data_IF_198270494519
#
_entry.id   IF_198270494519
#
_cell.length_a   1.000
_cell.length_b   1.000
_cell.length_c   1.000
_cell.angle_alpha   90.00
_cell.angle_beta   90.00
_cell.angle_gamma   90.00
#
_symmetry.space_group_name_H-M   'P 1'
#
loop_
_entity.id
_entity.type
_entity.pdbx_description
1 polymer ?
#
# COMPACT_ATOMS: atom_id res chain seq x y z
N UNK A 1 23.27 -28.53 36.54
CA UNK A 1 22.82 -27.25 37.81
C UNK A 1 22.84 -25.45 36.96
N UNK A 2 22.69 -25.69 36.25
CA UNK A 2 23.21 -24.18 35.55
C UNK A 2 22.40 -22.90 36.37
N UNK A 3 22.61 -22.16 36.56
CA UNK A 3 22.12 -20.99 37.54
C UNK A 3 21.45 -20.19 36.50
N UNK A 4 20.70 -19.29 36.62
CA UNK A 4 19.59 -18.43 36.11
C UNK A 4 20.11 -17.37 36.85
N UNK A 5 20.53 -15.96 35.72
CA UNK A 5 20.38 -14.64 36.18
C UNK A 5 18.84 -14.30 36.66
N UNK A 6 19.08 -13.02 37.71
CA UNK A 6 18.17 -12.17 38.36
C UNK A 6 17.44 -11.26 38.01
N UNK A 7 15.99 -10.95 38.04
CA UNK A 7 14.98 -10.07 36.71
C UNK A 7 15.88 -9.00 36.91
N UNK A 8 15.59 -8.02 35.88
CA UNK A 8 15.65 -6.48 35.61
C UNK A 8 14.61 -5.75 36.06
N UNK A 9 15.02 -5.02 37.34
CA UNK A 9 14.43 -3.74 38.06
C UNK A 9 13.50 -2.91 37.03
N UNK A 10 12.60 -2.49 36.91
CA UNK A 10 12.22 -1.39 36.09
C UNK A 10 12.62 0.05 36.90
N UNK A 11 12.24 1.25 35.79
CA UNK A 11 12.68 2.65 36.34
C UNK A 11 10.91 2.69 36.39
N UNK A 12 11.00 3.18 37.63
CA UNK A 12 9.72 4.10 37.95
C UNK A 12 10.98 5.38 38.10
N UNK A 13 9.94 6.62 37.97
CA UNK A 13 9.79 7.77 37.93
C UNK A 13 10.28 8.18 36.63
N UNK A 14 9.71 9.31 36.19
CA UNK A 14 9.33 11.24 36.71
C UNK A 14 8.22 11.57 35.56
N UNK A 15 6.82 11.31 35.99
CA UNK A 15 6.00 12.68 35.77
C UNK A 15 4.79 13.04 36.44
N UNK A 16 5.84 14.48 37.46
CA UNK A 16 4.91 15.43 38.17
C UNK A 16 4.27 16.01 37.59
N UNK A 17 3.17 15.97 37.46
CA UNK A 17 1.87 16.74 37.10
C UNK A 17 1.87 18.04 38.08
N UNK A 18 1.76 19.32 37.18
CA UNK A 18 1.74 20.66 38.51
C UNK A 18 0.13 20.22 38.61
N UNK A 19 -0.28 20.73 40.09
CA UNK A 19 -1.86 21.02 40.22
C UNK A 19 -2.25 22.20 39.79
N UNK A 20 -3.04 22.09 38.94
CA UNK A 20 -4.02 23.66 38.04
C UNK A 20 -4.81 23.79 39.14
N UNK A 21 -5.22 24.80 39.54
CA UNK A 21 -6.24 25.34 40.42
C UNK A 21 -6.46 25.77 39.26
N UNK A 22 -8.28 25.32 39.07
CA UNK A 22 -9.21 26.06 37.93
C UNK A 22 -10.20 26.53 38.77
N UNK A 23 -10.80 27.57 39.35
CA UNK A 23 -11.30 27.81 40.07
C UNK A 23 -12.71 27.64 38.84
N UNK A 24 -14.24 27.90 39.71
CA UNK A 24 -15.37 27.18 39.47
C UNK A 24 -15.65 28.29 38.15
N UNK A 25 -15.60 28.30 36.80
CA UNK A 25 -16.88 29.69 35.95
C UNK A 25 -18.18 28.94 35.97
N UNK A 26 -18.96 29.79 36.11
CA UNK A 26 -20.69 29.27 36.21
C UNK A 26 -21.40 29.33 34.39
N UNK A 27 -21.75 28.41 34.18
CA UNK A 27 -22.38 27.94 32.58
C UNK A 27 -23.62 28.97 32.56
N UNK A 28 -23.42 29.61 32.01
CA UNK A 28 -24.39 30.41 31.20
C UNK A 28 -25.40 29.40 30.00
N UNK A 29 -26.84 29.07 29.67
CA UNK A 29 -27.19 28.94 28.82
C UNK A 29 -26.91 28.58 27.20
N UNK A 30 -26.83 28.00 26.47
CA UNK A 30 -26.81 28.15 24.95
C UNK A 30 -27.87 29.06 24.67
N UNK A 31 -27.80 30.07 23.93
CA UNK A 31 -28.43 30.93 22.76
C UNK A 31 -28.67 30.11 21.56
N UNK A 32 -29.91 30.06 21.31
CA UNK A 32 -30.10 29.34 19.89
C UNK A 32 -29.47 30.28 18.36
N UNK A 33 -28.98 29.30 17.44
CA UNK A 33 -28.51 30.04 16.26
C UNK A 33 -29.89 30.18 15.19
N UNK A 34 -29.93 31.50 14.57
CA UNK A 34 -30.99 32.12 14.01
C UNK A 34 -31.15 31.41 12.91
N UNK A 35 -32.11 30.95 11.91
CA UNK A 35 -32.72 30.45 10.91
C UNK A 35 -32.35 30.83 9.94
N UNK A 36 -31.02 30.10 8.98
CA UNK A 36 -30.41 31.06 7.87
C UNK A 36 -31.26 29.83 6.47
N UNK A 37 -32.15 30.44 6.05
CA UNK A 37 -32.89 30.22 4.75
C UNK A 37 -31.57 29.54 3.72
N UNK A 38 -31.52 28.87 3.26
CA UNK A 38 -30.22 28.44 2.30
C UNK A 38 -31.32 28.22 1.25
N UNK A 39 -31.82 29.18 -0.02
CA UNK A 39 -32.09 29.22 -1.20
C UNK A 39 -31.73 27.94 -1.93
N UNK A 40 -31.86 26.99 -2.36
CA UNK A 40 -31.49 25.78 -2.95
C UNK A 40 -32.28 25.69 -4.39
N UNK A 41 -32.31 26.97 -5.29
CA UNK A 41 -32.74 27.40 -6.45
C UNK A 41 -31.55 27.22 -7.45
N UNK A 42 -31.99 26.21 -8.54
CA UNK A 42 -31.52 26.28 -9.62
C UNK A 42 -30.05 25.59 -9.68
N UNK A 43 -30.08 24.20 -10.40
CA UNK A 43 -29.69 23.16 -11.03
C UNK A 43 -30.11 22.95 -12.11
N UNK A 44 -30.07 23.81 -13.23
CA UNK A 44 -30.05 23.77 -14.55
C UNK A 44 -30.53 21.73 -14.80
N UNK A 45 -31.60 21.21 -15.28
CA UNK A 45 -31.48 20.17 -15.43
C UNK A 45 -30.59 19.56 -17.07
N UNK A 46 -30.97 20.45 -17.73
CA UNK A 46 -29.91 20.22 -18.59
C UNK A 46 -29.10 19.92 -19.31
N UNK A 47 -27.96 19.95 -18.22
CA UNK A 47 -26.47 19.73 -18.33
C UNK A 47 -26.30 18.42 -17.73
N UNK A 48 -27.31 17.43 -17.51
CA UNK A 48 -27.00 15.89 -16.76
C UNK A 48 -27.41 14.95 -18.37
N UNK A 49 -27.63 15.52 -19.54
CA UNK A 49 -27.73 14.66 -20.71
C UNK A 49 -27.04 14.95 -21.75
N UNK A 50 -26.17 15.87 -20.98
CA UNK A 50 -25.27 15.86 -22.09
C UNK A 50 -23.61 14.96 -22.12
N UNK A 51 -23.54 14.31 -20.83
CA UNK A 51 -23.18 13.35 -20.32
C UNK A 51 -23.20 12.03 -20.74
N UNK A 52 -24.17 11.88 -21.17
CA UNK A 52 -24.28 10.24 -21.21
C UNK A 52 -24.19 9.55 -23.11
N UNK A 53 -24.20 11.25 -23.47
CA UNK A 53 -23.36 10.98 -25.24
C UNK A 53 -22.33 10.38 -25.89
N UNK A 54 -21.19 10.87 -24.79
CA UNK A 54 -19.91 10.48 -24.81
C UNK A 54 -19.47 8.72 -24.54
N UNK A 55 -20.26 8.06 -23.74
CA UNK A 55 -20.24 6.43 -23.93
C UNK A 55 -20.75 5.69 -24.55
N UNK A 56 -20.55 6.06 -25.67
CA UNK A 56 -21.04 4.95 -26.78
C UNK A 56 -19.85 4.03 -27.22
N UNK A 57 -19.49 2.80 -26.51
CA UNK A 57 -18.76 2.14 -26.75
C UNK A 57 -18.71 1.73 -28.19
N UNK A 58 -17.19 1.50 -28.52
CA UNK A 58 -18.20 1.04 -30.30
C UNK A 58 -18.08 -0.39 -29.87
N UNK A 59 -18.98 -0.67 -30.85
CA UNK A 59 -19.86 -2.22 -30.85
C UNK A 59 -19.14 -3.00 -31.44
N UNK A 60 -18.66 -3.51 -30.16
CA UNK A 60 -17.73 -5.11 -30.20
C UNK A 60 -18.09 -6.19 -31.13
N UNK A 61 -17.32 -6.34 -32.42
CA UNK A 61 -17.28 -6.87 -33.78
C UNK A 61 -17.56 -8.50 -33.33
N UNK A 62 -18.21 -9.14 -33.08
CA UNK A 62 -18.79 -10.65 -32.60
C UNK A 62 -17.96 -11.25 -34.02
N UNK A 63 -16.15 -11.73 -33.31
CA UNK A 63 -15.41 -12.54 -34.16
C UNK A 63 -16.19 -14.07 -33.63
N UNK A 64 -16.85 -14.71 -34.63
CA UNK A 64 -17.42 -16.34 -34.18
C UNK A 64 -15.95 -16.85 -34.33
N UNK A 65 -15.97 -17.50 -32.83
CA UNK A 65 -15.04 -18.49 -32.37
C UNK A 65 -15.28 -20.23 -33.59
N UNK A 66 -14.49 -19.48 -34.78
CA UNK A 66 -14.48 -20.84 -35.51
C UNK A 66 -13.66 -22.24 -34.79
N UNK A 67 -14.75 -23.05 -34.80
CA UNK A 67 -14.58 -24.66 -33.96
C UNK A 67 -13.48 -25.23 -34.98
N UNK A 68 -12.32 -25.27 -34.55
CA UNK A 68 -10.99 -26.59 -35.20
C UNK A 68 -11.93 -27.81 -35.38
N UNK A 69 -11.54 -28.28 -36.72
CA UNK A 69 -12.14 -29.71 -36.74
C UNK A 69 -10.79 -31.09 -36.10
N UNK A 70 -11.90 -31.82 -35.45
CA UNK A 70 -11.29 -32.93 -35.17
C UNK A 70 -10.17 -33.74 -35.98
N UNK A 71 -8.91 -33.35 -36.59
CA UNK A 71 -8.07 -34.01 -37.04
C UNK A 71 -6.97 -35.09 -35.72
N UNK A 72 -7.43 -35.50 -35.67
CA UNK A 72 -6.41 -37.02 -34.97
C UNK A 72 -5.28 -36.73 -35.57
N UNK A 73 -4.07 -36.09 -34.64
CA UNK A 73 -3.07 -36.87 -35.15
C UNK A 73 -2.52 -36.95 -33.39
N UNK A 74 -2.04 -38.44 -33.25
CA UNK A 74 -1.53 -38.41 -32.17
C UNK A 74 0.20 -38.32 -31.73
N UNK A 75 -0.05 -37.31 -32.17
CA UNK A 75 1.84 -36.73 -31.81
C UNK A 75 1.42 -36.37 -30.37
N UNK A 76 2.41 -36.87 -29.28
CA UNK A 76 2.52 -37.08 -27.79
C UNK A 76 3.31 -35.64 -27.41
N UNK A 77 2.51 -34.62 -27.64
CA UNK A 77 2.22 -33.41 -27.45
C UNK A 77 1.91 -33.38 -26.19
N UNK A 78 4.14 -33.47 -25.22
CA UNK A 78 3.41 -33.09 -23.48
C UNK A 78 3.07 -32.00 -23.12
N UNK A 79 1.71 -32.40 -23.06
CA UNK A 79 1.06 -30.41 -22.93
C UNK A 79 1.32 -29.81 -21.89
N UNK A 80 1.64 -28.73 -22.81
CA UNK A 80 2.61 -27.81 -22.11
C UNK A 80 1.49 -26.88 -21.34
N UNK A 81 0.33 -27.07 -21.19
CA UNK A 81 -0.78 -26.43 -20.67
C UNK A 81 -0.80 -27.25 -19.43
N UNK A 82 -1.25 -26.74 -18.12
CA UNK A 82 -1.56 -27.21 -16.79
C UNK A 82 -3.23 -26.73 -16.24
N UNK A 83 -3.50 -27.30 -16.03
CA UNK A 83 -4.94 -27.12 -15.42
C UNK A 83 -4.76 -26.51 -14.34
N UNK A 84 -5.29 -25.82 -13.48
CA UNK A 84 -4.89 -25.09 -12.07
C UNK A 84 -6.57 -24.71 -11.74
N UNK A 85 -6.66 -25.48 -10.48
CA UNK A 85 -7.97 -25.62 -10.08
C UNK A 85 -8.23 -24.58 -8.77
N UNK A 86 -8.47 -23.29 -8.44
CA UNK A 86 -8.49 -22.88 -7.27
C UNK A 86 -9.66 -23.00 -6.65
N UNK A 87 -9.57 -22.82 -5.17
CA UNK A 87 -11.33 -23.49 -4.66
C UNK A 87 -11.03 -22.28 -3.58
N UNK A 88 -12.38 -21.75 -3.36
CA UNK A 88 -12.39 -20.79 -2.43
C UNK A 88 -13.33 -21.44 -1.81
N UNK A 89 -13.35 -21.91 -0.54
CA UNK A 89 -14.50 -22.44 0.38
C UNK A 89 -15.59 -21.38 0.88
N UNK A 90 -16.68 -21.73 1.06
CA UNK A 90 -17.44 -22.88 0.89
C UNK A 90 -17.84 -23.32 -0.53
N UNK A 91 -18.02 -22.29 -1.57
CA UNK A 91 -18.61 -22.68 -2.83
C UNK A 91 -17.70 -22.00 -3.80
N UNK A 92 -16.84 -21.44 -4.24
CA UNK A 92 -16.82 -21.04 -5.27
C UNK A 92 -15.43 -21.71 -5.76
N UNK A 93 -15.06 -22.07 -7.01
CA UNK A 93 -14.38 -22.81 -7.57
C UNK A 93 -14.37 -22.18 -9.24
N UNK A 94 -12.71 -22.21 -9.58
CA UNK A 94 -12.56 -21.60 -10.72
C UNK A 94 -11.56 -22.44 -11.35
N UNK A 95 -11.31 -22.93 -12.64
CA UNK A 95 -10.49 -23.81 -13.38
C UNK A 95 -9.93 -22.87 -14.54
N UNK A 96 -8.45 -22.58 -14.24
CA UNK A 96 -7.58 -22.06 -15.54
C UNK A 96 -6.49 -22.89 -16.18
N UNK A 97 -6.45 -23.22 -17.35
CA UNK A 97 -5.48 -23.87 -18.49
C UNK A 97 -4.51 -22.78 -19.07
N UNK A 98 -3.42 -22.90 -18.27
CA UNK A 98 -2.14 -21.97 -18.34
C UNK A 98 -1.05 -22.65 -19.02
N UNK A 99 -0.26 -22.09 -19.43
CA UNK A 99 1.27 -22.92 -19.92
C UNK A 99 2.15 -22.96 -19.07
N UNK A 100 2.51 -23.92 -19.00
CA UNK A 100 3.75 -24.73 -17.84
C UNK A 100 4.91 -23.10 -17.85
N UNK A 101 5.40 -22.94 -19.18
CA UNK A 101 6.38 -22.36 -19.13
C UNK A 101 6.46 -20.96 -18.37
N UNK A 102 4.74 -20.30 -18.33
CA UNK A 102 4.35 -19.04 -17.93
C UNK A 102 4.44 -18.96 -16.69
N UNK A 103 3.86 -20.49 -16.00
CA UNK A 103 3.59 -20.51 -14.61
C UNK A 103 5.30 -20.70 -14.35
N UNK A 104 5.82 -21.63 -14.79
CA UNK A 104 7.62 -21.77 -14.34
C UNK A 104 8.23 -20.64 -14.12
N UNK A 105 7.96 -19.48 -14.54
CA UNK A 105 8.46 -18.40 -14.61
C UNK A 105 8.39 -17.22 -13.19
N UNK A 106 7.13 -17.13 -13.07
CA UNK A 106 6.10 -16.46 -12.27
C UNK A 106 5.84 -17.38 -11.00
N UNK A 107 6.25 -18.46 -10.81
CA UNK A 107 5.67 -18.79 -8.95
C UNK A 107 6.32 -20.52 -8.93
N UNK A 108 7.50 -20.68 -8.20
CA UNK A 108 7.91 -21.70 -7.69
C UNK A 108 7.27 -22.72 -7.34
N UNK A 109 5.88 -22.33 -6.63
CA UNK A 109 5.08 -23.03 -5.91
C UNK A 109 3.87 -23.99 -6.55
N UNK A 110 3.35 -22.97 -8.16
CA UNK A 110 2.64 -23.60 -8.52
C UNK A 110 3.83 -24.72 -9.83
N UNK A 111 5.11 -24.11 -10.10
CA UNK A 111 5.72 -25.21 -10.82
C UNK A 111 6.09 -26.49 -10.20
N UNK A 112 6.26 -26.47 -8.76
CA UNK A 112 6.20 -27.79 -7.61
C UNK A 112 4.98 -28.50 -8.01
N UNK A 113 4.15 -27.69 -7.78
CA UNK A 113 2.66 -28.70 -7.85
C UNK A 113 2.49 -29.41 -8.92
N UNK A 114 2.76 -28.49 -10.31
CA UNK A 114 2.41 -29.28 -11.59
C UNK A 114 3.32 -30.47 -12.15
N UNK A 115 4.49 -30.37 -11.59
CA UNK A 115 5.44 -31.42 -11.96
C UNK A 115 5.39 -32.63 -11.24
N UNK A 116 4.70 -32.70 -9.88
CA UNK A 116 3.90 -33.60 -9.39
C UNK A 116 2.72 -34.12 -9.79
N UNK A 117 1.65 -33.69 -10.51
CA UNK A 117 0.46 -34.09 -11.10
C UNK A 117 -0.02 -33.05 -11.99
N UNK A 118 -0.50 -33.52 -12.97
CA UNK A 118 -1.26 -33.43 -13.95
C UNK A 118 -2.09 -31.99 -14.05
N UNK A 119 -2.93 -32.01 -12.49
CA UNK A 119 -3.82 -31.41 -12.11
C UNK A 119 -3.24 -30.92 -10.74
N UNK A 120 -3.18 -29.31 -10.69
CA UNK A 120 -3.09 -28.61 -9.87
C UNK A 120 -4.25 -27.90 -8.84
N UNK A 121 -4.39 -28.17 -7.50
CA UNK A 121 -5.05 -27.82 -7.39
C UNK A 121 -4.72 -26.43 -6.04
N UNK A 122 -5.43 -25.26 -5.58
CA UNK A 122 -5.08 -24.65 -5.06
C UNK A 122 -6.02 -23.79 -3.91
N UNK A 123 -6.44 -24.29 -2.93
CA UNK A 123 -6.82 -24.19 -1.68
C UNK A 123 -6.60 -22.81 -0.71
N UNK A 124 -7.03 -21.95 -1.31
CA UNK A 124 -7.66 -20.21 -1.10
C UNK A 124 -8.56 -20.01 0.07
N UNK A 125 -7.91 -19.42 1.15
CA UNK A 125 -8.77 -18.65 2.22
C UNK A 125 -9.56 -17.97 1.74
N UNK A 126 -11.28 -17.89 1.80
CA UNK A 126 -12.32 -17.59 1.69
C UNK A 126 -12.23 -15.94 2.33
N UNK A 127 -11.97 -16.15 3.71
CA UNK A 127 -11.83 -15.38 4.43
C UNK A 127 -10.68 -14.15 4.06
N UNK A 128 -9.99 -14.59 3.39
CA UNK A 128 -8.38 -13.84 3.08
C UNK A 128 -8.92 -13.30 1.20
N UNK A 129 -9.25 -14.25 0.39
CA UNK A 129 -9.18 -14.14 -1.10
C UNK A 129 -10.11 -14.38 -1.37
N UNK A 130 -10.19 -13.61 -2.84
CA UNK A 130 -11.28 -13.91 -3.64
C UNK A 130 -10.62 -14.40 -4.92
N UNK A 131 -11.70 -15.16 -5.77
CA UNK A 131 -11.24 -15.45 -7.55
C UNK A 131 -10.37 -14.22 -7.98
N UNK A 132 -10.88 -13.20 -8.07
CA UNK A 132 -10.66 -11.82 -8.61
C UNK A 132 -9.19 -12.04 -8.09
N UNK A 133 -8.82 -11.91 -7.25
CA UNK A 133 -7.75 -11.86 -6.80
C UNK A 133 -6.08 -12.22 -7.55
N UNK A 134 -6.81 -14.12 -7.55
CA UNK A 134 -5.96 -14.92 -8.81
C UNK A 134 -6.08 -14.92 -9.71
N UNK A 135 -7.31 -14.34 -10.46
CA UNK A 135 -7.34 -13.70 -11.90
C UNK A 135 -6.32 -12.50 -12.24
N UNK A 136 -6.18 -11.43 -11.45
CA UNK A 136 -5.42 -10.57 -11.19
C UNK A 136 -3.76 -11.29 -11.39
N UNK A 137 -3.77 -12.26 -10.45
CA UNK A 137 -2.48 -12.91 -10.94
C UNK A 137 -1.91 -13.50 -11.92
N UNK A 138 -2.78 -14.41 -12.79
CA UNK A 138 -2.79 -14.48 -13.86
C UNK A 138 -2.36 -13.74 -15.32
N UNK A 139 -3.27 -12.54 -15.01
CA UNK A 139 -2.94 -11.60 -15.80
C UNK A 139 -1.53 -10.89 -15.80
N UNK A 140 -1.27 -10.65 -14.02
CA UNK A 140 -0.09 -10.27 -14.37
C UNK A 140 1.13 -11.56 -14.89
N UNK A 141 0.26 -12.93 -15.17
CA UNK A 141 1.61 -14.04 -15.48
C UNK A 141 1.57 -13.89 -17.01
N UNK A 142 0.92 -13.18 -17.73
CA UNK A 142 0.81 -13.35 -18.97
C UNK A 142 1.50 -11.60 -19.67
N UNK A 143 0.72 -10.55 -18.97
CA UNK A 143 1.26 -9.14 -19.31
C UNK A 143 2.81 -8.87 -18.42
N UNK A 144 3.20 -9.54 -17.53
CA UNK A 144 4.45 -9.03 -16.65
C UNK A 144 3.49 -7.34 -16.07
N UNK A 145 2.46 -7.08 -16.32
CA UNK A 145 2.03 -5.52 -15.60
C UNK A 145 1.22 -6.24 -14.51
N UNK A 146 1.50 -5.57 -13.68
CA UNK A 146 0.51 -5.39 -12.41
C UNK A 146 -0.15 -4.85 -12.61
N UNK A 147 -1.56 -5.25 -12.63
CA UNK A 147 -2.72 -4.11 -12.78
C UNK A 147 -4.01 -4.56 -11.89
N UNK A 148 -4.47 -4.24 -11.14
CA UNK A 148 -6.26 -4.82 -10.31
C UNK A 148 -7.41 -3.71 -10.95
N UNK A 149 -8.03 -4.96 -10.96
CA UNK A 149 -9.65 -4.11 -11.64
C UNK A 149 -10.37 -2.98 -10.17
N UNK A 150 -10.16 -1.97 -10.62
CA UNK A 150 -10.19 -0.81 -9.66
C UNK A 150 -12.12 -0.79 -9.85
N UNK A 151 -13.00 -1.47 -11.02
CA UNK A 151 -13.88 -1.21 -11.28
C UNK A 151 -15.08 -2.38 -9.99
N UNK A 152 -14.47 -3.50 -9.61
CA UNK A 152 -14.80 -4.01 -8.55
C UNK A 152 -15.69 -3.46 -7.70
N UNK A 153 -16.78 -3.92 -7.15
CA UNK A 153 -17.61 -3.49 -6.19
C UNK A 153 -17.10 -3.50 -5.18
N UNK A 154 -16.14 -4.92 -4.82
CA UNK A 154 -15.42 -4.57 -3.21
C UNK A 154 -13.82 -4.40 -3.20
N UNK A 155 -13.57 -3.01 -4.61
CA UNK A 155 -12.17 -2.67 -4.61
C UNK A 155 -12.20 -1.64 -3.25
N UNK A 156 -11.49 -2.27 -2.09
CA UNK A 156 -10.74 -1.37 -1.47
C UNK A 156 -9.13 -1.48 -1.86
N UNK A 157 -8.76 -0.37 -1.81
CA UNK A 157 -7.15 -0.11 -2.40
C UNK A 157 -5.92 -1.02 -1.56
N UNK A 158 -6.02 -0.77 0.03
CA UNK A 158 -5.16 -1.11 1.11
C UNK A 158 -5.51 -2.84 0.62
N UNK A 159 -6.50 -3.01 0.82
CA UNK A 159 -7.13 -4.62 0.67
C UNK A 159 -6.56 -5.66 -0.25
N UNK A 160 -7.01 -4.67 -1.60
CA UNK A 160 -6.61 -5.33 -2.72
C UNK A 160 -5.38 -5.83 -2.68
N UNK A 161 -4.49 -4.83 -2.41
CA UNK A 161 -2.94 -4.80 -2.99
C UNK A 161 -2.04 -5.61 -1.62
N UNK A 162 -2.65 -5.91 -0.66
CA UNK A 162 -2.28 -6.63 0.74
C UNK A 162 -2.56 -8.30 0.39
N UNK A 163 -3.92 -8.45 -0.51
CA UNK A 163 -3.98 -9.62 -0.77
C UNK A 163 -3.30 -10.13 -1.72
N UNK A 164 -3.20 -9.27 -3.06
CA UNK A 164 -2.18 -9.85 -3.86
C UNK A 164 -0.77 -9.77 -3.17
N UNK A 165 -0.40 -9.35 -2.19
CA UNK A 165 1.11 -9.57 -1.41
C UNK A 165 1.30 -11.40 -0.93
N UNK A 166 -0.22 -11.29 -0.34
CA UNK A 166 -0.40 -12.34 0.35
C UNK A 166 -0.35 -13.57 -0.77
N UNK A 167 -0.82 -13.35 -1.12
CA UNK A 167 -1.40 -14.41 -2.79
C UNK A 167 0.23 -14.34 -3.19
N UNK A 168 1.17 -13.67 -3.31
CA UNK A 168 2.36 -14.06 -3.81
C UNK A 168 2.95 -14.63 -2.99
N UNK A 169 3.39 -14.79 -1.77
CA UNK A 169 4.01 -15.28 -0.58
C UNK A 169 3.47 -16.77 -0.86
N UNK A 170 1.86 -17.29 -1.00
CA UNK A 170 1.58 -18.35 -1.31
C UNK A 170 1.76 -19.13 -1.90
N UNK A 171 2.10 -18.43 -3.13
CA UNK A 171 2.55 -18.81 -4.51
C UNK A 171 3.83 -18.96 -4.67
N UNK A 172 4.61 -18.94 -3.97
CA UNK A 172 5.79 -18.11 -4.44
C UNK A 172 6.40 -17.58 -5.31
N UNK A 173 5.59 -16.17 -5.32
CA UNK A 173 5.98 -15.55 -6.76
C UNK A 173 6.17 -14.15 -5.89
N UNK A 174 7.66 -14.25 -6.18
CA UNK A 174 8.46 -12.56 -5.22
C UNK A 174 8.20 -11.33 -6.25
N UNK A 175 8.19 -11.84 -7.43
CA UNK A 175 7.90 -10.72 -8.50
C UNK A 175 6.54 -10.12 -8.64
N UNK A 176 6.13 -10.85 -8.28
CA UNK A 176 4.14 -10.53 -8.21
C UNK A 176 3.81 -9.56 -6.93
N UNK A 177 4.83 -10.68 -5.24
CA UNK A 177 4.25 -9.72 -4.50
C UNK A 177 4.76 -8.19 -4.39
N UNK A 178 6.39 -7.92 -5.03
CA UNK A 178 7.08 -7.09 -5.00
C UNK A 178 6.17 -6.14 -5.64
N UNK A 179 5.64 -6.50 -6.57
CA UNK A 179 4.43 -5.51 -7.73
C UNK A 179 3.66 -4.68 -7.07
N UNK A 180 3.12 -5.83 -6.04
CA UNK A 180 1.64 -5.04 -5.63
C UNK A 180 2.27 -4.46 -4.07
N UNK A 181 3.41 -4.77 -3.80
CA UNK A 181 4.11 -3.46 -2.96
C UNK A 181 4.38 -2.53 -3.04
N UNK A 182 5.11 -2.22 -4.06
CA UNK A 182 5.06 -1.01 -4.50
C UNK A 182 3.95 -0.22 -5.14
N UNK A 183 2.96 -0.75 -5.93
CA UNK A 183 0.80 -0.25 -6.47
C UNK A 183 1.04 -0.13 -4.72
N UNK A 184 1.08 -0.75 -3.65
CA UNK A 184 0.92 -0.55 -2.69
C UNK A 184 1.61 1.21 -1.93
N UNK A 185 2.58 0.98 -2.35
CA UNK A 185 3.31 2.49 -1.86
C UNK A 185 3.19 3.62 -2.38
N UNK A 186 2.85 3.40 -3.87
CA UNK A 186 2.55 4.71 -4.04
C UNK A 186 1.41 5.39 -4.44
N UNK A 187 0.72 4.76 -3.37
CA UNK A 187 -0.61 5.09 -3.02
C UNK A 187 -0.73 5.94 -1.43
N UNK A 188 0.33 5.25 -0.87
CA UNK A 188 0.49 5.85 0.49
C UNK A 188 1.70 6.81 0.60
N UNK A 189 2.52 6.48 -0.30
CA UNK A 189 3.79 8.00 0.20
C UNK A 189 3.67 9.34 -0.66
N UNK A 190 2.81 9.50 -1.49
CA UNK A 190 2.40 10.76 -1.21
C UNK A 190 1.85 12.10 -0.12
N UNK A 191 1.05 11.06 0.31
CA UNK A 191 0.23 11.85 1.43
C UNK A 191 1.29 11.97 2.73
N UNK A 192 2.36 10.78 2.68
CA UNK A 192 3.07 11.25 4.04
C UNK A 192 4.16 12.14 3.94
N UNK A 193 4.49 13.07 2.74
CA UNK A 193 4.96 14.19 2.05
C UNK A 193 4.25 15.49 2.35
N UNK A 194 2.81 14.80 2.44
CA UNK A 194 1.76 16.36 2.55
C UNK A 194 2.29 17.67 3.66
N UNK A 195 2.54 18.86 3.30
CA UNK A 195 2.81 19.53 4.26
C UNK A 195 1.68 19.60 5.52
N UNK A 196 0.45 19.45 5.36
CA UNK A 196 -0.45 19.16 6.20
C UNK A 196 -0.72 17.65 6.46
N UNK A 197 0.03 16.75 6.63
CA UNK A 197 -0.16 15.01 6.70
C UNK A 197 -0.67 15.20 8.20
N UNK A 198 -1.92 14.57 8.51
CA UNK A 198 -2.57 14.34 9.57
C UNK A 198 -3.27 13.21 9.38
N UNK A 199 -4.00 12.61 11.16
CA UNK A 199 -4.40 11.72 10.46
C UNK A 199 -5.52 11.69 10.11
N UNK A 200 -6.33 12.83 9.90
CA UNK A 200 -7.57 13.02 8.93
C UNK A 200 -7.15 12.79 7.74
N UNK A 201 -6.27 13.05 7.04
CA UNK A 201 -6.06 12.77 5.46
C UNK A 201 -4.99 11.83 5.58
N UNK A 202 -4.97 10.45 6.38
CA UNK A 202 -4.80 9.42 5.92
C UNK A 202 -5.33 8.58 4.93
N UNK A 203 -4.92 8.21 4.01
CA UNK A 203 -5.88 7.10 3.53
C UNK A 203 -5.93 5.36 3.93
N UNK A 204 -4.84 5.38 5.14
CA UNK A 204 -5.18 4.04 6.27
C UNK A 204 -6.18 4.31 7.20
N UNK A 205 -7.02 3.13 7.09
CA UNK A 205 -8.29 3.85 8.50
C UNK A 205 -7.76 2.45 9.16
N UNK A 206 -8.42 2.45 10.11
CA UNK A 206 -8.51 1.59 11.24
C UNK A 206 -8.62 0.12 11.12
N UNK A 207 -9.43 -0.47 10.06
CA UNK A 207 -9.45 -1.89 9.40
C UNK A 207 -8.76 -2.07 8.73
N UNK A 208 -8.20 -1.06 7.70
CA UNK A 208 -6.55 -1.73 6.99
C UNK A 208 -5.70 -2.43 7.94
N UNK A 209 -5.59 -1.60 8.93
CA UNK A 209 -4.50 -1.87 9.99
C UNK A 209 -4.45 -3.13 10.70
N UNK A 210 -5.85 -3.19 11.05
CA UNK A 210 -6.87 -4.71 11.67
C UNK A 210 -6.57 -5.49 10.95
N UNK A 211 -6.92 -5.65 9.19
CA UNK A 211 -6.77 -6.46 7.86
C UNK A 211 -5.27 -6.85 8.14
N UNK A 212 -4.64 -6.10 8.26
CA UNK A 212 -2.85 -6.29 8.20
C UNK A 212 -2.44 -7.41 9.14
N UNK A 213 -2.88 -6.75 10.31
CA UNK A 213 -2.91 -7.24 11.77
C UNK A 213 -3.24 -8.70 11.79
N UNK A 214 -4.05 -9.46 11.39
CA UNK A 214 -5.28 -10.57 11.24
C UNK A 214 -4.35 -11.32 9.86
N UNK A 215 -4.12 -10.94 8.83
CA UNK A 215 -3.35 -11.83 8.05
C UNK A 215 -2.59 -12.21 7.54
N UNK A 216 -1.22 -11.31 8.50
CA UNK A 216 -0.04 -11.58 8.50
C UNK A 216 0.59 -11.46 9.73
N UNK A 217 1.36 -12.41 9.71
CA UNK A 217 2.43 -13.00 11.19
C UNK A 217 3.06 -11.34 11.60
N UNK A 218 3.33 -11.30 12.65
CA UNK A 218 4.14 -10.46 13.49
C UNK A 218 5.23 -10.42 12.88
N UNK A 219 6.35 -8.81 12.81
CA UNK A 219 7.51 -8.91 12.08
C UNK A 219 7.26 -8.90 10.55
N UNK A 220 6.05 -8.92 9.79
CA UNK A 220 6.09 -8.92 8.41
C UNK A 220 6.25 -7.89 7.83
N UNK A 221 6.87 -7.70 6.36
CA UNK A 221 7.32 -6.74 5.99
C UNK A 221 6.09 -5.54 6.07
N UNK A 222 5.16 -6.57 5.05
CA UNK A 222 3.93 -5.78 4.43
C UNK A 222 3.21 -4.62 6.39
N UNK A 223 3.11 -5.77 7.32
CA UNK A 223 3.06 -5.16 8.71
C UNK A 223 3.81 -3.52 8.57
N UNK A 224 5.09 -3.80 8.92
CA UNK A 224 6.20 -2.62 9.01
C UNK A 224 5.91 -1.77 8.48
N UNK A 225 5.56 -1.77 6.41
CA UNK A 225 5.27 -0.73 5.38
C UNK A 225 4.14 0.18 6.12
N UNK A 226 3.03 -0.50 6.49
CA UNK A 226 1.65 0.27 7.19
C UNK A 226 2.25 0.93 8.08
N UNK A 227 2.43 0.43 9.15
CA UNK A 227 3.01 0.89 10.63
C UNK A 227 3.86 2.08 10.17
N UNK A 228 4.72 2.23 9.76
CA UNK A 228 6.13 2.87 9.09
C UNK A 228 4.95 4.19 8.35
N UNK A 229 3.66 3.97 7.25
CA UNK A 229 3.38 4.43 6.49
C UNK A 229 2.19 5.13 7.71
N UNK A 230 1.34 4.96 8.79
CA UNK A 230 0.62 5.81 9.36
C UNK A 230 1.49 6.40 10.32
N UNK A 231 2.79 5.92 10.81
CA UNK A 231 3.31 6.52 11.76
C UNK A 231 3.90 7.95 10.95
N UNK A 232 3.85 8.04 9.55
CA UNK A 232 4.42 9.22 8.61
C UNK A 232 3.01 10.12 8.76
N UNK A 233 2.54 9.33 8.25
CA UNK A 233 1.05 10.21 8.10
C UNK A 233 0.86 11.06 8.94
N UNK A 234 0.98 10.41 10.54
CA UNK A 234 0.54 11.42 11.53
C UNK A 234 1.11 12.07 12.28
N UNK A 235 0.76 13.47 13.00
CA UNK A 235 0.94 14.03 13.68
C UNK A 235 1.78 13.82 14.88
N UNK A 236 2.52 14.27 15.64
CA UNK A 236 3.23 13.72 17.18
C UNK A 236 1.67 14.37 18.27
N UNK A 237 0.72 14.70 17.80
CA UNK A 237 -0.58 14.80 18.33
C UNK A 237 -1.43 14.00 18.31
N UNK A 238 -1.22 13.67 17.15
CA UNK A 238 -2.32 12.26 16.72
C UNK A 238 -1.80 11.37 17.70
N UNK A 239 -0.56 11.12 17.10
CA UNK A 239 0.06 9.70 17.96
C UNK A 239 0.05 9.88 19.74
N UNK A 240 0.01 11.11 20.39
CA UNK A 240 -0.33 11.06 21.73
C UNK A 240 -1.90 10.96 22.02
N UNK A 241 -2.90 11.35 21.05
CA UNK A 241 -4.28 11.32 21.06
C UNK A 241 -4.47 9.37 21.07
N UNK A 242 -3.95 8.70 20.78
CA UNK A 242 -4.25 7.49 20.91
C UNK A 242 -4.33 6.94 22.27
N UNK A 243 -2.97 7.08 22.80
CA UNK A 243 -2.75 6.86 24.36
C UNK A 243 -3.76 7.13 25.04
N UNK A 244 -4.18 8.61 25.23
CA UNK A 244 -5.18 9.76 25.99
C UNK A 244 -6.53 9.31 26.17
N UNK A 245 -6.81 8.52 24.81
CA UNK A 245 -8.06 7.70 24.52
C UNK A 245 -7.84 6.38 25.41
N UNK A 246 -6.64 5.81 25.03
CA UNK A 246 -6.96 4.48 26.10
C UNK A 246 -7.24 4.64 27.60
N UNK A 247 -6.59 5.67 28.30
CA UNK A 247 -6.83 5.65 29.55
C UNK A 247 -7.52 6.21 29.68
N UNK A 248 -8.52 7.12 28.92
CA UNK A 248 -10.21 7.60 29.53
C UNK A 248 -10.86 6.18 29.56
N UNK A 249 -10.78 4.98 28.28
CA UNK A 249 -11.67 4.27 28.04
C UNK A 249 -11.69 3.64 29.51
N UNK A 250 -9.82 2.91 30.16
CA UNK A 250 -9.63 2.11 31.64
C UNK A 250 -10.39 2.91 32.67
N UNK A 251 -10.54 3.80 32.58
CA UNK A 251 -10.79 5.30 33.94
C UNK A 251 -12.28 4.89 33.76
N UNK A 252 -13.18 4.86 32.84
CA UNK A 252 -14.26 4.67 32.58
C UNK A 252 -14.79 3.40 33.29
N UNK A 253 -14.29 2.34 32.59
CA UNK A 253 -14.16 0.75 33.36
C UNK A 253 -14.10 0.86 34.56
N UNK A 254 -13.40 1.39 35.72
CA UNK A 254 -13.99 1.75 36.92
C UNK A 254 -15.14 2.27 37.45
N UNK A 255 -15.56 3.12 36.69
CA UNK A 255 -16.49 4.26 37.20
C UNK A 255 -17.52 3.13 37.81
N UNK A 256 -18.29 3.54 38.80
CA UNK A 256 -19.70 2.61 39.21
C UNK A 256 -20.86 2.69 37.75
N UNK A 257 -21.36 1.29 37.11
CA UNK A 257 -21.76 0.86 35.96
C UNK A 257 -23.14 2.17 35.90
N UNK A 258 -23.64 3.37 35.64
CA UNK A 258 -24.93 3.96 35.55
C UNK A 258 -25.74 3.18 34.18
N UNK A 259 -26.54 2.63 35.19
CA UNK A 259 -27.82 2.03 34.33
C UNK A 259 -27.83 1.14 33.16
N UNK A 260 -28.32 0.14 33.01
CA UNK A 260 -28.13 -1.09 31.75
C UNK A 260 -28.36 -0.30 30.53
N UNK A 261 -27.93 0.08 30.24
CA UNK A 261 -27.73 0.57 28.56
C UNK A 261 -27.95 -0.87 27.96
N UNK A 262 -28.75 -0.53 26.58
CA UNK A 262 -29.00 -1.28 25.63
C UNK A 262 -27.57 -2.20 25.22
N UNK A 263 -27.91 -3.08 24.71
CA UNK A 263 -26.97 -4.60 24.55
C UNK A 263 -25.98 -3.38 23.18
N UNK A 264 -24.51 -3.31 23.06
CA UNK A 264 -24.08 -2.30 22.49
C UNK A 264 -23.56 -3.35 21.17
N UNK A 265 -24.55 -3.04 20.01
CA UNK A 265 -23.74 -2.77 18.77
C UNK A 265 -22.23 -3.45 18.90
N UNK A 266 -22.26 -4.15 18.04
CA UNK A 266 -20.05 -4.89 17.66
C UNK A 266 -19.77 -3.28 17.68
N UNK A 267 -18.74 -3.68 18.74
CA UNK A 267 -17.62 -2.55 19.02
C UNK A 267 -16.99 -1.91 17.86
N UNK A 268 -17.58 -0.75 17.78
CA UNK A 268 -16.87 -0.24 16.42
C UNK A 268 -15.19 -0.49 16.78
N UNK A 269 -14.12 -0.79 15.54
CA UNK A 269 -13.10 -0.90 15.52
C UNK A 269 -12.83 0.76 15.58
N UNK A 270 -11.55 0.93 16.91
CA UNK A 270 -10.73 1.92 16.87
C UNK A 270 -9.07 2.06 17.21
N UNK A 271 -8.73 3.15 16.94
CA UNK A 271 -7.18 3.11 17.04
C UNK A 271 -6.89 3.01 18.27
N UNK A 272 -7.45 2.79 19.28
CA UNK A 272 -7.10 2.50 20.51
C UNK A 272 -7.17 0.78 20.86
N UNK A 273 -8.00 0.11 20.00
CA UNK A 273 -8.34 -1.13 20.02
C UNK A 273 -7.18 -1.70 19.44
N UNK A 274 -6.54 -1.22 18.25
CA UNK A 274 -5.25 -1.37 17.60
C UNK A 274 -4.14 -1.14 18.66
N UNK A 275 -3.97 -0.37 19.47
CA UNK A 275 -2.96 -0.07 19.86
C UNK A 275 -2.79 -1.34 21.21
N UNK A 276 -3.36 -2.19 20.71
CA UNK A 276 -3.08 -3.77 21.88
C UNK A 276 -2.01 -4.72 20.86
N UNK A 277 -1.66 -4.44 19.82
CA UNK A 277 -1.04 -4.80 19.03
C UNK A 277 0.27 -4.20 19.31
N UNK A 278 1.57 -5.46 19.52
CA UNK A 278 2.30 -5.06 19.97
C UNK A 278 3.64 -4.12 19.22
N UNK A 279 3.50 -4.71 17.89
CA UNK A 279 4.33 -3.92 16.82
C UNK A 279 3.76 -2.92 16.49
N UNK A 280 2.58 -2.32 16.32
CA UNK A 280 2.02 -1.49 16.53
C UNK A 280 2.00 0.04 17.06
N UNK A 281 1.68 -0.75 18.25
CA UNK A 281 2.37 0.46 19.68
C UNK A 281 3.65 0.32 19.70
N UNK A 282 4.46 -0.78 19.45
CA UNK A 282 6.16 0.13 19.87
C UNK A 282 6.38 1.47 17.98
N UNK A 283 6.00 0.64 17.39
CA UNK A 283 6.14 2.05 16.08
C UNK A 283 5.36 3.41 16.35
N UNK A 284 4.09 3.23 16.80
CA UNK A 284 3.59 4.69 17.11
C UNK A 284 4.22 5.38 18.34
N UNK A 285 4.63 4.51 19.17
CA UNK A 285 5.41 5.33 20.05
C UNK A 285 6.77 5.85 20.34
N UNK A 286 7.91 4.50 19.34
CA UNK A 286 8.84 5.15 18.78
C UNK A 286 8.81 6.22 17.55
N UNK A 287 7.91 6.66 17.05
CA UNK A 287 7.75 7.85 16.19
C UNK A 287 7.40 9.18 17.01
N UNK A 288 6.92 8.80 18.10
CA UNK A 288 6.90 10.22 18.99
C UNK A 288 8.40 11.03 18.98
N UNK A 289 9.20 10.46 19.24
CA UNK A 289 10.54 11.01 19.21
C UNK A 289 10.90 11.67 17.91
N UNK A 290 10.25 11.79 16.37
CA UNK A 290 10.30 12.36 15.97
C UNK A 290 9.74 13.78 15.40
N UNK A 291 10.15 14.81 15.36
CA UNK A 291 9.51 15.69 15.18
C UNK A 291 8.49 15.71 13.91
N UNK A 292 7.39 16.54 13.68
CA UNK A 292 6.65 16.69 12.39
C UNK A 292 7.17 16.71 11.10
N UNK A 293 8.01 17.70 11.39
CA UNK A 293 9.01 18.22 10.23
C UNK A 293 9.63 16.93 9.75
N UNK A 294 10.22 15.80 10.49
CA UNK A 294 11.04 14.82 9.83
C UNK A 294 10.25 13.38 10.24
N UNK A 295 8.80 13.77 10.03
CA UNK A 295 8.00 12.39 10.06
C UNK A 295 7.70 11.69 8.72
N UNK A 296 7.87 12.06 7.66
CA UNK A 296 8.08 11.61 6.22
C UNK A 296 8.98 10.79 5.88
N UNK A 297 10.36 11.10 7.04
CA UNK A 297 11.36 9.72 6.75
C UNK A 297 11.23 8.56 7.51
N UNK A 298 10.20 8.07 8.38
CA UNK A 298 9.60 7.06 8.85
C UNK A 298 9.26 6.47 7.98
N UNK A 299 8.47 6.40 6.94
CA UNK A 299 8.44 5.82 5.64
C UNK A 299 9.40 5.88 4.56
N UNK A 300 10.34 4.42 4.70
CA UNK A 300 11.54 4.10 4.05
C UNK A 300 11.29 4.12 2.51
N UNK A 301 12.17 4.29 1.76
CA UNK A 301 12.28 3.76 0.14
C UNK A 301 11.34 2.45 0.16
N UNK A 302 10.42 2.14 -0.86
CA UNK A 302 9.60 1.00 -1.56
C UNK A 302 11.24 0.06 -1.26
N UNK A 303 12.09 -0.16 -1.72
CA UNK A 303 13.06 -1.41 -2.08
C UNK A 303 13.74 -1.73 -0.68
N UNK A 304 13.78 -1.20 0.20
CA UNK A 304 13.99 -1.60 1.26
C UNK A 304 13.24 -2.55 1.93
N UNK A 305 11.59 -2.34 1.73
CA UNK A 305 10.70 -3.33 2.45
C UNK A 305 10.78 -4.29 1.38
N UNK A 306 10.81 -4.24 -0.25
CA UNK A 306 10.92 -4.97 -1.16
C UNK A 306 12.55 -5.94 -1.08
N UNK A 307 13.05 -5.59 -0.52
CA UNK A 307 14.50 -6.23 0.15
C UNK A 307 14.71 -7.28 1.89
N UNK A 308 13.19 -6.88 2.55
CA UNK A 308 12.68 -7.30 3.97
C UNK A 308 13.59 -6.65 4.98
N UNK A 309 14.20 -5.63 4.55
CA UNK A 309 14.71 -4.89 5.70
C UNK A 309 14.04 -3.80 6.31
N UNK A 310 13.14 -4.36 7.42
CA UNK A 310 12.32 -4.29 8.18
C UNK A 310 12.98 -3.89 9.67
N UNK A 311 14.21 -3.90 9.92
CA UNK A 311 14.76 -3.68 11.08
C UNK A 311 14.35 -1.99 11.53
N UNK A 312 14.18 -1.71 12.43
CA UNK A 312 13.90 -0.28 13.05
C UNK A 312 15.51 0.63 12.70
N UNK A 313 15.69 1.31 12.30
CA UNK A 313 16.57 2.30 12.17
C UNK A 313 16.32 3.44 13.14
N UNK A 314 15.70 2.96 14.11
CA UNK A 314 15.68 4.21 14.99
C UNK A 314 16.69 4.61 15.65
N UNK A 315 18.11 4.56 15.92
CA UNK A 315 18.95 4.24 16.16
C UNK A 315 19.79 5.69 15.53
N UNK A 316 19.52 5.88 14.27
CA UNK A 316 20.31 6.60 13.25
C UNK A 316 19.96 8.36 13.43
N UNK A 317 18.32 8.20 13.47
CA UNK A 317 17.42 9.38 14.02
C UNK A 317 17.92 10.31 14.96
N UNK A 318 18.18 9.61 15.72
CA UNK A 318 18.81 10.59 17.66
C UNK A 318 20.18 10.89 17.17
N UNK A 319 21.23 10.33 16.59
CA UNK A 319 22.13 11.36 16.25
C UNK A 319 22.67 12.36 15.09
N UNK A 320 21.52 11.90 13.97
CA UNK A 320 21.74 13.19 13.24
C UNK A 320 21.23 14.57 13.55
N UNK A 321 19.69 14.54 14.57
CA UNK A 321 19.45 15.58 14.67
C UNK A 321 20.16 16.18 15.77
N UNK A 322 20.96 15.65 16.64
CA UNK A 322 21.48 15.70 17.47
C UNK A 322 23.13 16.64 17.26
N UNK A 323 23.88 16.10 15.98
CA UNK A 323 24.94 16.81 14.75
C UNK A 323 24.44 17.86 14.30
N UNK A 324 23.38 18.42 13.64
CA UNK A 324 22.55 19.09 12.45
C UNK A 324 22.56 20.07 13.96
N UNK A 325 22.15 20.01 14.91
CA UNK A 325 21.78 20.91 16.15
C UNK A 325 22.64 21.82 16.87
N UNK A 326 23.78 20.97 16.81
CA UNK A 326 25.16 21.12 17.98
C UNK A 326 25.79 22.21 16.93
N UNK A 327 26.33 21.37 15.69
CA UNK A 327 26.93 22.00 14.67
C UNK A 327 25.98 22.70 13.56
N UNK A 328 25.21 22.88 13.69
CA UNK A 328 24.14 23.97 13.29
C UNK A 328 25.05 25.73 13.80
N UNK A 329 26.19 25.88 13.54
CA UNK A 329 27.26 27.00 13.48
C UNK A 329 26.23 28.08 12.99
N UNK A 330 26.45 29.33 13.55
CA UNK A 330 25.67 30.70 12.69
C UNK A 330 25.55 30.53 11.38
N UNK A 331 24.50 30.18 10.72
CA UNK A 331 24.69 30.76 8.98
C UNK A 331 25.37 31.84 8.90
N UNK A 332 26.13 31.84 8.34
CA UNK A 332 26.75 33.16 7.42
C UNK A 332 25.59 33.81 6.90
N UNK A 333 25.45 35.13 7.36
CA UNK A 333 24.40 36.08 6.90
C UNK A 333 25.26 35.88 4.96
N UNK A 334 23.91 35.75 4.33
CA UNK A 334 23.93 35.91 2.80
C UNK A 334 24.50 37.46 3.09
N UNK A 335 25.24 37.72 2.00
CA UNK A 335 25.43 39.57 1.86
C UNK A 335 24.51 39.42 1.16
N UNK A 336 23.37 40.19 1.31
CA UNK A 336 22.04 41.24 0.84
C UNK A 336 22.97 41.68 -0.33
N UNK A 337 22.53 40.87 -1.88
CA UNK A 337 23.61 41.02 -2.85
C UNK A 337 21.94 42.22 -3.14
N UNK A 338 22.64 43.82 -2.58
CA UNK A 338 21.79 45.18 -3.58
C UNK A 338 21.08 45.04 -4.88
N UNK A 339 19.93 45.08 -4.72
CA UNK A 339 19.23 44.33 -5.65
C UNK A 339 19.77 45.89 -7.10
N UNK A 340 20.71 45.98 -8.07
CA UNK A 340 20.82 46.44 -9.07
C UNK A 340 19.47 46.22 -9.95
N UNK A 341 18.81 47.56 -9.84
CA UNK A 341 17.96 47.55 -11.16
C UNK A 341 18.96 47.92 -12.24
N UNK A 342 18.65 46.88 -13.05
CA UNK A 342 18.95 47.06 -14.52
C UNK A 342 18.07 46.08 -15.58
N UNK A 343 16.95 47.18 -15.88
CA UNK A 343 16.63 46.95 -17.50
C UNK A 343 16.79 45.98 -18.10
N UNK A 344 15.79 45.65 -18.61
CA UNK A 344 15.31 44.57 -20.03
C UNK A 344 15.64 45.25 -21.00
N UNK A 345 16.53 44.39 -22.31
CA UNK A 345 15.61 44.03 -23.57
C UNK A 345 15.81 42.45 -23.89
N UNK A 346 15.22 41.89 -24.18
CA UNK A 346 14.95 42.87 -25.98
C UNK A 346 14.63 41.44 -26.76
N UNK A 347 13.57 41.00 -27.30
CA UNK A 347 13.20 40.53 -28.50
C UNK A 347 14.35 39.59 -29.33
N UNK A 348 14.40 38.26 -30.06
CA UNK A 348 15.16 37.69 -30.79
C UNK A 348 14.30 36.72 -31.38
N UNK A 349 13.81 36.10 -32.13
CA UNK A 349 13.20 35.37 -33.24
C UNK A 349 14.62 34.99 -33.83
N UNK A 350 14.91 33.78 -34.00
CA UNK A 350 15.49 32.63 -35.10
C UNK A 350 15.58 31.42 -34.46
N UNK A 351 14.25 30.54 -35.69
CA UNK A 351 14.73 30.04 -36.67
C UNK A 351 15.69 29.88 -37.09
N UNK A 352 15.97 28.70 -37.51
CA UNK A 352 16.95 27.91 -38.04
C UNK A 352 16.96 26.11 -37.59
N UNK A 353 16.01 25.41 -37.89
CA UNK A 353 16.76 24.44 -39.52
C UNK A 353 17.71 23.92 -39.81
N UNK A 354 17.75 22.58 -39.99
CA UNK A 354 19.03 21.74 -40.34
C UNK A 354 20.22 21.14 -39.08
N UNK A 355 20.49 20.46 -39.13
CA UNK A 355 21.69 19.87 -40.01
C UNK A 355 22.58 18.51 -39.29
N UNK A 356 21.84 17.48 -39.82
CA UNK A 356 22.90 16.46 -39.78
C UNK A 356 23.23 15.49 -38.81
N UNK A 357 22.82 14.24 -39.35
CA UNK A 357 23.81 12.75 -39.11
C UNK A 357 24.19 11.85 -37.84
N UNK A 358 23.97 11.28 -37.26
CA UNK A 358 23.95 9.90 -38.61
C UNK A 358 25.05 8.96 -38.07
N UNK A 359 24.20 7.54 -37.50
CA UNK A 359 25.18 6.59 -37.37
C UNK A 359 24.82 5.32 -36.93
N UNK A 360 24.67 4.50 -38.11
CA UNK A 360 23.64 3.53 -38.36
C UNK A 360 24.75 2.18 -37.80
N UNK A 361 24.33 1.54 -37.06
CA UNK A 361 25.32 0.01 -36.87
C UNK A 361 24.72 -1.24 -37.02
N UNK A 362 25.16 -1.35 -38.72
CA UNK A 362 24.81 -2.76 -38.98
C UNK A 362 25.78 -3.51 -38.26
N UNK A 363 25.16 -4.45 -37.82
CA UNK A 363 26.36 -5.40 -37.59
C UNK A 363 26.01 -6.90 -38.08
N UNK A 364 26.83 -7.26 -39.08
CA UNK A 364 27.07 -8.35 -39.97
C UNK A 364 26.55 -9.78 -39.02
N UNK A 365 25.71 -10.41 -40.33
CA UNK A 365 25.37 -11.24 -40.75
C UNK A 365 26.13 -12.14 -41.64
N UNK A 366 27.18 -13.40 -40.42
CA UNK A 366 28.44 -14.14 -41.23
C UNK A 366 27.21 -15.34 -41.73
N UNK A 367 26.95 -15.40 -42.83
CA UNK A 367 26.64 -16.12 -44.12
C UNK A 367 28.22 -17.10 -43.66
N UNK A 368 28.27 -17.79 -43.52
CA UNK A 368 29.24 -19.62 -44.05
C UNK A 368 28.98 -20.93 -43.78
N UNK A 369 27.92 -20.96 -44.75
CA UNK A 369 29.06 -21.94 -46.20
C UNK A 369 28.66 -23.34 -46.04
N UNK A 370 27.71 -24.32 -46.41
CA UNK A 370 27.86 -25.52 -46.94
C UNK A 370 28.08 -26.48 -45.88
N UNK A 371 27.08 -27.70 -46.15
CA UNK A 371 27.25 -28.63 -46.75
C UNK A 371 25.87 -29.78 -46.98
N UNK A 372 26.05 -30.21 -48.53
CA UNK A 372 25.56 -30.88 -49.04
C UNK A 372 25.47 -32.51 -48.80
N UNK A 373 24.56 -33.66 -48.17
CA UNK A 373 25.27 -34.60 -48.83
C UNK A 373 23.11 -35.35 -48.25
N UNK A 374 22.23 -35.59 -49.21
CA UNK A 374 21.98 -37.05 -50.17
C UNK A 374 21.55 -38.28 -49.10
N UNK A 375 20.49 -38.69 -49.39
CA UNK A 375 19.77 -39.81 -49.73
C UNK A 375 20.22 -40.78 -48.75
N UNK A 376 19.32 -41.21 -47.65
CA UNK A 376 18.41 -42.51 -47.36
C UNK A 376 17.22 -42.61 -47.02
#
# INVERSE_FOLDING_TARGET
MGSLPPPYRFFQSVFALPDDDSSAIASSPPTAPPDSDVDTSVIDPKLLDTLHAAAQTPVARQVQPRIPDKRTTNATCNSSIVEVVVRIPPTTQRTWYIQKSIISRHSAGLRGAYELASTTSVDLDGDTFSLATFQNFIDFSYSSIYSVNRQALDYHIIHTNVQAWLLGAKLEAPTYQAAALRELYTWIEPLSRAVDSSAAHSPIRVEDVDFVCRKTPDGCVLRALIFDAVAAHWTQHDAINIGTNLIRKFTRETAPEPDPQPPRTVEALTWASLYKHRGFRKRISSSLKVRDSQRTRLLRPVDDYIAGKTGMQEEEFVSEAVVSSIFGGPRPLRPVRAQGLMLSPGRRRRSDERSRRGRSTEREVDDDEFMTMEDA
#
